data_IF_489726963823
#
_entry.id   IF_489726963823
#
_cell.length_a   1.000
_cell.length_b   1.000
_cell.length_c   1.000
_cell.angle_alpha   90.00
_cell.angle_beta   90.00
_cell.angle_gamma   90.00
#
_symmetry.space_group_name_H-M   'P 1'
#
loop_
_entity.id
_entity.type
_entity.pdbx_description
1 polymer ?
#
# COMPACT_ATOMS: atom_id res chain seq x y z
N UNK A 1 7.43 0.56 11.24
CA UNK A 1 8.51 1.68 12.15
C UNK A 1 9.23 0.46 13.49
N UNK A 2 8.07 0.62 14.06
CA UNK A 2 8.76 -0.04 15.22
C UNK A 2 9.81 -1.09 15.32
N UNK A 3 9.75 -2.17 14.76
CA UNK A 3 10.21 -3.69 14.34
C UNK A 3 11.81 -3.17 13.71
N UNK A 4 11.93 -2.51 12.85
CA UNK A 4 13.00 -1.57 12.09
C UNK A 4 13.86 -0.67 12.95
N UNK A 5 13.10 0.63 13.58
CA UNK A 5 13.62 1.86 14.61
C UNK A 5 12.72 1.39 16.02
N UNK A 6 13.33 0.93 17.14
CA UNK A 6 12.99 0.45 18.33
C UNK A 6 12.61 1.85 19.39
N UNK A 7 13.00 3.05 18.80
CA UNK A 7 13.10 4.00 19.58
C UNK A 7 11.33 5.09 18.49
N UNK A 8 11.15 4.51 18.04
CA UNK A 8 9.68 4.96 17.37
C UNK A 8 8.53 5.61 18.42
N UNK A 9 8.33 6.86 18.96
CA UNK A 9 7.43 7.16 19.19
C UNK A 9 5.65 7.37 18.37
N UNK A 10 5.18 6.48 18.91
CA UNK A 10 3.52 6.72 17.71
C UNK A 10 2.75 7.69 18.59
N UNK A 11 2.44 8.89 17.67
CA UNK A 11 1.31 9.39 17.81
C UNK A 11 -0.10 9.19 16.83
N UNK A 12 -0.93 9.04 17.18
CA UNK A 12 -2.56 8.39 16.61
C UNK A 12 -3.49 8.78 17.34
N UNK A 13 -4.70 8.82 16.84
CA UNK A 13 -6.17 8.67 17.10
C UNK A 13 -6.34 7.28 16.63
N UNK A 14 -7.93 7.28 18.11
CA UNK A 14 -8.34 6.11 18.62
C UNK A 14 -8.49 5.24 16.80
N UNK A 15 -8.07 4.29 16.65
CA UNK A 15 -8.77 2.98 15.78
C UNK A 15 -9.57 1.96 16.78
N UNK A 16 -10.93 1.82 16.36
CA UNK A 16 -11.60 0.89 16.93
C UNK A 16 -11.54 -0.33 16.96
N UNK A 17 -10.86 -0.90 18.25
CA UNK A 17 -10.40 -2.42 18.57
C UNK A 17 -8.30 -2.45 18.95
N UNK A 18 -7.86 -1.02 18.19
CA UNK A 18 -6.50 -0.56 18.10
C UNK A 18 -6.25 -0.52 20.28
N UNK A 19 -5.52 -1.10 20.88
CA UNK A 19 -4.98 -1.01 22.01
C UNK A 19 -3.56 -0.78 21.51
N UNK A 20 -2.77 0.39 22.44
CA UNK A 20 -2.20 0.80 22.11
C UNK A 20 -0.88 -0.33 23.18
N UNK A 21 0.08 -1.03 22.48
CA UNK A 21 0.78 -1.96 23.67
C UNK A 21 2.67 -1.05 23.68
N UNK A 22 2.53 -1.06 24.98
CA UNK A 22 4.51 -0.20 25.06
C UNK A 22 4.05 1.51 25.33
N UNK A 23 4.92 1.77 26.16
CA UNK A 23 5.09 3.08 26.93
C UNK A 23 5.69 4.20 25.46
N UNK A 24 5.59 3.84 24.45
CA UNK A 24 6.07 5.15 22.96
C UNK A 24 4.73 5.07 22.48
N UNK A 25 3.75 5.01 22.62
CA UNK A 25 2.22 5.46 22.33
C UNK A 25 1.57 6.09 22.77
N UNK A 26 1.53 7.47 21.99
CA UNK A 26 0.59 8.05 22.79
C UNK A 26 -0.86 8.77 21.80
N UNK A 27 -1.69 8.51 22.42
CA UNK A 27 -2.90 9.27 21.84
C UNK A 27 -3.23 10.52 21.87
N UNK A 28 -2.84 11.20 20.19
CA UNK A 28 -3.26 12.46 19.71
C UNK A 28 -5.17 12.80 19.87
N UNK A 29 -5.01 13.87 21.49
CA UNK A 29 -6.56 14.21 21.76
C UNK A 29 -6.36 16.05 21.49
N UNK A 30 -7.64 16.45 21.08
CA UNK A 30 -7.25 17.99 21.22
C UNK A 30 -6.01 18.67 22.54
N UNK A 31 -6.29 18.19 23.59
CA UNK A 31 -5.61 18.41 24.86
C UNK A 31 -4.25 17.85 24.86
N UNK A 32 -3.81 16.91 23.78
CA UNK A 32 -2.51 16.99 23.38
C UNK A 32 -1.86 17.74 22.62
N UNK A 33 -2.73 18.10 21.77
CA UNK A 33 -2.29 19.34 20.30
C UNK A 33 -0.57 20.25 20.83
N UNK A 34 -1.31 20.50 21.88
CA UNK A 34 -0.04 21.82 22.18
C UNK A 34 1.13 21.22 22.53
N UNK A 35 1.05 20.25 23.55
CA UNK A 35 2.70 19.33 23.67
C UNK A 35 2.78 18.82 22.34
N UNK A 36 2.33 17.54 21.91
CA UNK A 36 2.76 17.36 20.47
C UNK A 36 3.68 18.96 19.59
N UNK A 37 2.67 20.06 18.91
CA UNK A 37 3.38 21.09 18.67
C UNK A 37 5.07 21.35 19.09
N UNK A 38 5.16 21.36 20.41
CA UNK A 38 6.06 21.55 21.24
C UNK A 38 7.14 20.77 21.04
N UNK A 39 7.02 19.19 21.24
CA UNK A 39 7.69 18.34 20.63
C UNK A 39 8.48 18.17 19.13
N UNK A 40 7.38 18.67 18.60
CA UNK A 40 7.41 18.64 16.75
C UNK A 40 8.74 19.63 16.79
N UNK A 41 8.14 21.10 17.31
CA UNK A 41 9.23 22.25 17.59
C UNK A 41 10.58 21.84 18.21
N UNK A 42 11.14 20.70 18.90
CA UNK A 42 11.77 20.51 19.52
C UNK A 42 12.91 19.86 18.37
N UNK A 43 14.31 19.66 18.75
CA UNK A 43 15.23 18.71 18.13
C UNK A 43 15.31 16.99 18.76
N UNK A 44 14.24 16.82 19.56
CA UNK A 44 14.10 15.15 20.37
C UNK A 44 13.81 14.47 18.86
N UNK A 45 13.59 14.69 18.07
CA UNK A 45 13.27 13.77 16.83
C UNK A 45 14.13 13.86 15.85
N UNK A 46 14.54 13.14 15.07
CA UNK A 46 15.66 12.52 14.07
C UNK A 46 15.24 12.66 12.27
N UNK A 47 12.96 11.96 12.76
CA UNK A 47 12.97 12.22 11.46
C UNK A 47 11.02 12.12 12.29
N UNK A 48 10.61 12.95 11.30
CA UNK A 48 8.75 12.45 11.66
C UNK A 48 8.29 11.79 10.37
N UNK A 49 7.23 11.24 10.73
CA UNK A 49 6.91 10.25 9.28
C UNK A 49 5.23 10.56 9.95
N UNK A 50 4.66 10.94 8.23
CA UNK A 50 3.20 11.07 8.67
C UNK A 50 2.40 10.40 7.12
N UNK A 51 1.14 10.13 7.68
CA UNK A 51 0.35 9.61 6.59
C UNK A 51 -0.59 10.63 6.49
N UNK A 52 -1.15 10.99 5.37
CA UNK A 52 -2.20 11.79 4.98
C UNK A 52 -3.37 11.81 5.38
N UNK A 53 -4.27 12.84 5.53
CA UNK A 53 -5.69 12.79 6.16
C UNK A 53 -6.36 12.80 5.08
N UNK A 54 -7.31 12.09 5.51
CA UNK A 54 -8.50 11.39 4.89
C UNK A 54 -9.87 12.58 4.22
N UNK A 55 -9.92 13.67 4.93
CA UNK A 55 -10.13 14.97 5.07
C UNK A 55 -9.04 16.05 6.27
N UNK A 56 -10.09 16.97 5.46
CA UNK A 56 -9.47 18.28 6.51
C UNK A 56 -10.61 18.26 7.18
N UNK A 57 -10.15 18.37 9.03
CA UNK A 57 -10.23 18.92 9.75
C UNK A 57 -11.17 20.07 9.64
N UNK A 58 -11.03 21.17 9.06
CA UNK A 58 -11.99 22.49 8.50
C UNK A 58 -12.97 22.22 8.22
N UNK A 59 -13.06 20.99 7.21
CA UNK A 59 -14.41 21.50 6.57
C UNK A 59 -15.67 20.65 7.68
N UNK A 60 -16.22 21.34 7.99
CA UNK A 60 -17.52 21.17 8.86
C UNK A 60 -18.73 20.23 8.30
N UNK A 61 -18.38 19.88 6.71
CA UNK A 61 -19.28 18.95 6.43
C UNK A 61 -18.65 17.50 6.71
N UNK A 62 -17.60 17.41 7.05
CA UNK A 62 -16.71 16.49 7.77
C UNK A 62 -17.22 16.15 8.98
N UNK A 63 -16.42 16.71 10.00
CA UNK A 63 -17.44 16.71 11.33
C UNK A 63 -18.56 16.70 11.43
N UNK A 64 -19.74 16.99 10.82
CA UNK A 64 -20.96 16.36 11.01
C UNK A 64 -21.56 14.84 10.02
N UNK A 65 -20.52 14.44 9.29
CA UNK A 65 -20.60 13.17 9.00
C UNK A 65 -19.58 12.07 9.69
N UNK A 66 -19.10 12.56 10.07
CA UNK A 66 -18.11 11.84 11.16
C UNK A 66 -18.98 11.40 12.58
N UNK A 67 -19.95 12.40 13.13
CA UNK A 67 -20.82 12.07 14.04
C UNK A 67 -21.78 11.32 14.02
N UNK A 68 -22.67 10.85 12.83
CA UNK A 68 -23.60 9.72 12.13
C UNK A 68 -22.96 8.82 11.90
N UNK A 69 -21.58 8.58 12.03
CA UNK A 69 -21.12 7.11 12.07
C UNK A 69 -21.21 6.45 13.36
N UNK A 70 -21.60 5.29 12.59
CA UNK A 70 -21.43 3.99 13.97
C UNK A 70 -20.67 3.90 14.73
N UNK A 71 -19.16 4.26 14.28
CA UNK A 71 -17.59 4.72 15.26
C UNK A 71 -17.99 5.89 16.07
N UNK A 72 -18.61 6.76 15.99
CA UNK A 72 -18.93 7.47 16.91
C UNK A 72 -19.23 7.21 18.46
N UNK A 73 -20.34 6.34 17.88
CA UNK A 73 -21.02 5.80 19.28
C UNK A 73 -20.41 4.90 20.52
N UNK A 74 -18.72 4.21 19.58
CA UNK A 74 -17.79 3.77 19.94
C UNK A 74 -17.06 4.52 20.92
N UNK A 75 -17.40 6.20 20.61
CA UNK A 75 -16.01 6.65 21.55
C UNK A 75 -14.58 7.58 20.27
N UNK A 76 -14.86 6.50 18.99
CA UNK A 76 -14.00 7.07 17.77
C UNK A 76 -14.35 7.67 16.72
N UNK A 77 -14.41 9.24 17.34
CA UNK A 77 -14.61 9.73 16.09
C UNK A 77 -12.94 10.36 15.01
N UNK A 78 -13.65 9.63 14.04
CA UNK A 78 -12.53 10.18 13.12
C UNK A 78 -12.14 11.08 12.63
N UNK A 79 -12.57 12.12 12.63
CA UNK A 79 -12.60 13.76 12.93
C UNK A 79 -11.25 14.35 13.28
N UNK A 80 -11.01 13.45 14.41
CA UNK A 80 -10.00 13.94 15.31
C UNK A 80 -8.51 13.49 14.92
N UNK A 81 -8.55 12.29 14.15
CA UNK A 81 -7.17 11.87 13.08
C UNK A 81 -7.02 12.30 12.19
N UNK A 82 -7.72 13.62 11.86
CA UNK A 82 -7.11 14.23 10.76
C UNK A 82 -6.54 15.81 11.08
N UNK A 83 -6.31 15.75 12.29
CA UNK A 83 -5.64 16.93 13.35
C UNK A 83 -4.05 16.65 13.18
N UNK A 84 -4.00 15.29 13.19
CA UNK A 84 -1.99 15.31 13.56
C UNK A 84 -1.71 15.70 12.31
N UNK A 85 -2.03 15.07 10.72
CA UNK A 85 -1.09 15.85 9.49
C UNK A 85 -1.05 17.11 9.56
N UNK A 86 -2.21 18.40 10.17
CA UNK A 86 -2.17 19.56 10.10
C UNK A 86 -1.57 20.17 11.06
N UNK A 87 -0.55 19.30 12.47
CA UNK A 87 0.35 19.95 13.22
C UNK A 87 1.91 20.00 12.52
N UNK A 88 1.96 19.51 11.17
CA UNK A 88 3.18 20.05 10.84
C UNK A 88 3.25 21.33 9.79
N UNK A 89 1.67 22.04 9.90
CA UNK A 89 1.81 23.63 9.48
C UNK A 89 2.21 24.39 10.14
N UNK A 90 2.86 23.45 11.29
CA UNK A 90 3.93 24.70 12.50
C UNK A 90 4.74 24.29 12.41
N UNK A 91 5.52 24.96 13.48
CA UNK A 91 6.96 24.51 13.24
C UNK A 91 7.50 22.99 13.49
N UNK A 92 8.71 22.41 12.48
CA UNK A 92 9.01 20.93 12.94
C UNK A 92 10.58 21.22 12.13
N UNK A 93 11.53 20.79 13.59
CA UNK A 93 12.51 21.35 13.42
C UNK A 93 13.46 19.40 12.93
N UNK A 94 12.99 18.54 12.55
CA UNK A 94 13.23 17.77 12.19
C UNK A 94 12.94 17.10 10.72
N UNK A 95 13.56 16.40 9.77
CA UNK A 95 12.67 16.39 8.26
C UNK A 95 12.15 15.13 8.23
N UNK A 96 10.69 15.55 7.70
CA UNK A 96 9.83 15.51 7.09
C UNK A 96 9.31 14.08 6.11
N UNK A 97 8.73 12.45 6.54
CA UNK A 97 8.71 11.88 5.36
C UNK A 97 7.42 11.56 5.30
N UNK A 98 6.48 12.07 4.04
CA UNK A 98 4.80 11.60 4.17
C UNK A 98 4.92 10.26 3.56
N UNK A 99 4.14 9.48 3.67
CA UNK A 99 3.70 7.89 3.72
C UNK A 99 2.29 8.23 3.17
N UNK A 100 1.92 8.07 2.03
CA UNK A 100 1.19 7.65 1.60
C UNK A 100 0.41 6.82 0.71
N UNK A 101 -0.42 5.84 1.18
CA UNK A 101 -0.86 4.64 1.49
C UNK A 101 -2.31 4.41 0.33
N UNK A 102 -2.92 5.93 0.65
CA UNK A 102 -4.19 5.69 -0.22
C UNK A 102 -4.22 5.27 -1.52
N UNK A 103 -5.31 4.36 -1.99
CA UNK A 103 -5.80 4.16 -3.04
C UNK A 103 -5.75 5.13 -4.23
N UNK A 104 -6.52 5.89 -4.05
CA UNK A 104 -6.40 6.61 -5.17
C UNK A 104 -4.95 7.52 -5.74
N UNK A 105 -4.89 7.48 -7.13
CA UNK A 105 -3.65 7.39 -7.61
C UNK A 105 -3.47 9.30 -7.94
N UNK A 106 -4.44 9.90 -6.79
CA UNK A 106 -3.94 11.88 -6.62
C UNK A 106 -4.21 11.94 -5.62
N UNK A 107 -3.19 13.45 -5.34
CA UNK A 107 -2.92 13.61 -3.86
C UNK A 107 -4.49 14.80 -3.76
N UNK A 108 -5.15 14.29 -2.29
CA UNK A 108 -6.41 15.55 -2.19
C UNK A 108 -5.76 16.68 -1.85
N UNK A 109 -6.54 17.74 -1.93
CA UNK A 109 -6.56 19.35 -2.13
C UNK A 109 -5.85 19.92 -0.73
N UNK A 110 -6.59 19.25 0.25
CA UNK A 110 -6.17 18.85 1.49
C UNK A 110 -5.14 19.02 1.75
N UNK A 111 -4.78 17.94 1.74
CA UNK A 111 -2.97 17.42 1.41
C UNK A 111 -1.60 17.67 0.80
N UNK A 112 -2.41 18.69 0.40
CA UNK A 112 -1.11 19.30 -0.62
C UNK A 112 0.40 20.22 0.06
N UNK A 113 -0.11 20.32 1.09
CA UNK A 113 0.70 21.30 1.94
C UNK A 113 1.46 20.26 2.89
N UNK A 114 1.29 19.04 2.58
CA UNK A 114 2.24 18.19 2.73
C UNK A 114 3.36 17.96 1.88
N UNK A 115 3.28 18.25 0.72
CA UNK A 115 4.46 17.90 -0.14
C UNK A 115 5.29 19.49 -0.13
N UNK A 116 4.32 20.43 0.49
CA UNK A 116 5.22 21.50 0.43
C UNK A 116 6.71 21.48 2.02
N UNK A 117 5.79 21.14 3.11
CA UNK A 117 6.11 20.71 4.01
C UNK A 117 7.21 19.38 3.93
N UNK A 118 7.00 18.63 3.45
CA UNK A 118 7.86 17.50 3.60
C UNK A 118 9.34 17.30 2.77
N UNK A 119 10.42 16.33 3.25
CA UNK A 119 11.44 16.21 2.66
C UNK A 119 11.37 15.36 1.45
N UNK A 120 10.36 14.39 1.66
CA UNK A 120 10.06 13.34 0.89
C UNK A 120 8.81 13.13 0.82
N UNK A 121 7.84 12.28 -0.04
CA UNK A 121 6.57 12.13 0.00
C UNK A 121 6.78 10.73 -0.96
N UNK A 122 6.37 9.78 -0.16
CA UNK A 122 6.22 8.11 -0.68
C UNK A 122 4.50 8.43 -1.11
N UNK A 123 4.60 7.79 -2.15
CA UNK A 123 3.48 7.81 -2.67
C UNK A 123 2.92 6.25 -3.07
N UNK A 124 2.26 5.57 -3.05
CA UNK A 124 1.55 3.68 -3.03
C UNK A 124 1.40 4.21 -4.63
N UNK A 125 0.11 4.59 -4.81
CA UNK A 125 -0.56 4.82 -6.16
C UNK A 125 0.19 5.75 -7.12
N UNK A 126 1.66 5.43 -7.11
CA UNK A 126 2.33 6.79 -8.20
C UNK A 126 2.26 6.62 -9.73
N UNK A 127 1.36 7.30 -10.04
CA UNK A 127 0.79 7.46 -11.72
C UNK A 127 2.45 7.75 -12.89
N UNK A 128 2.42 7.12 -13.96
CA UNK A 128 3.69 7.06 -14.45
C UNK A 128 4.18 8.53 -15.11
N UNK A 129 3.46 9.10 -15.24
CA UNK A 129 3.28 11.26 -14.61
C UNK A 129 2.88 11.49 -13.79
N UNK A 130 3.86 11.94 -12.78
CA UNK A 130 3.54 12.29 -11.69
C UNK A 130 2.63 13.29 -11.39
N UNK A 131 2.81 14.28 -12.63
CA UNK A 131 1.93 15.60 -12.74
C UNK A 131 0.42 15.38 -12.33
N UNK A 132 -0.14 13.80 -12.82
CA UNK A 132 -1.58 13.44 -12.83
C UNK A 132 -1.81 13.20 -11.02
N UNK A 133 -1.17 13.11 -10.19
CA UNK A 133 -1.19 13.93 -9.21
C UNK A 133 -1.61 14.48 -8.31
N UNK A 134 -2.04 15.65 -9.35
CA UNK A 134 -2.33 17.10 -9.05
C UNK A 134 -3.77 17.34 -9.59
N UNK A 135 -4.50 16.58 -10.50
CA UNK A 135 -5.50 16.37 -10.89
C UNK A 135 -6.86 16.58 -10.22
N UNK A 136 -6.78 16.34 -9.02
CA UNK A 136 -7.49 16.41 -8.10
C UNK A 136 -7.60 17.48 -6.78
N UNK A 137 -6.60 18.64 -7.22
CA UNK A 137 -6.12 19.30 -6.30
C UNK A 137 -6.63 21.25 -6.93
N UNK A 138 -6.18 21.69 -7.81
CA UNK A 138 -6.44 23.15 -7.84
C UNK A 138 -7.23 23.13 -9.52
N UNK A 139 -6.80 21.90 -10.28
CA UNK A 139 -7.18 21.61 -11.24
C UNK A 139 -7.95 20.68 -11.43
N UNK A 140 -9.53 20.61 -12.30
CA UNK A 140 -10.37 19.86 -12.51
C UNK A 140 -9.84 18.70 -13.78
N UNK A 141 -8.76 19.36 -14.03
CA UNK A 141 -7.94 18.73 -15.57
C UNK A 141 -6.75 17.77 -15.24
N UNK A 142 -6.30 17.55 -16.23
CA UNK A 142 -4.61 17.38 -15.97
C UNK A 142 -3.82 18.81 -15.98
N UNK A 143 -2.66 18.65 -15.18
CA UNK A 143 -2.09 20.23 -14.99
C UNK A 143 -1.55 20.73 -16.17
N UNK A 144 -1.62 22.16 -16.34
CA UNK A 144 -1.35 22.49 -17.57
C UNK A 144 -0.25 22.66 -17.89
N UNK A 145 0.60 23.21 -18.79
CA UNK A 145 2.33 23.03 -19.00
C UNK A 145 2.49 24.68 -18.36
N UNK A 146 1.60 25.46 -18.07
CA UNK A 146 1.91 26.58 -17.50
C UNK A 146 1.90 26.08 -15.17
N UNK A 147 0.80 25.17 -14.97
CA UNK A 147 0.86 24.92 -13.95
C UNK A 147 2.25 24.18 -13.70
N UNK A 148 2.42 23.25 -14.65
CA UNK A 148 3.97 22.29 -14.36
C UNK A 148 5.60 23.15 -14.96
N UNK A 149 5.06 24.37 -15.30
CA UNK A 149 6.60 25.38 -15.50
C UNK A 149 6.66 25.83 -13.88
N UNK A 150 5.51 26.18 -12.99
CA UNK A 150 5.81 27.53 -11.49
C UNK A 150 7.00 26.46 -11.15
N UNK A 151 7.75 26.96 -10.46
CA UNK A 151 8.98 26.29 -9.29
C UNK A 151 8.52 25.76 -8.18
N UNK A 152 7.94 26.53 -7.91
CA UNK A 152 7.32 25.41 -6.44
C UNK A 152 6.58 23.99 -7.39
N UNK A 153 5.93 24.33 -7.83
CA UNK A 153 5.41 22.72 -8.46
C UNK A 153 6.41 22.02 -8.39
N UNK A 154 7.51 22.16 -9.77
CA UNK A 154 8.31 21.38 -10.01
C UNK A 154 9.34 20.60 -8.47
N UNK A 155 9.61 21.61 -7.87
CA UNK A 155 10.06 21.12 -6.71
C UNK A 155 9.20 20.21 -5.47
N UNK A 156 7.84 20.62 -5.81
CA UNK A 156 6.87 19.32 -5.09
C UNK A 156 7.27 18.27 -6.34
N UNK A 157 7.20 17.87 -7.07
CA UNK A 157 7.67 16.63 -8.03
C UNK A 157 8.96 16.30 -7.92
N UNK A 158 9.57 17.01 -7.64
CA UNK A 158 11.00 16.48 -7.37
C UNK A 158 11.42 15.63 -6.11
N UNK A 159 10.18 16.00 -5.05
CA UNK A 159 10.03 14.91 -4.02
C UNK A 159 9.38 13.67 -3.88
N UNK A 160 8.97 13.48 -4.77
CA UNK A 160 8.06 12.14 -4.97
C UNK A 160 8.72 11.03 -4.99
N UNK A 161 8.54 9.92 -4.32
CA UNK A 161 9.02 8.47 -4.55
C UNK A 161 7.63 7.71 -4.83
N UNK A 162 8.22 6.25 -5.11
CA UNK A 162 6.86 4.99 -4.69
C UNK A 162 7.20 4.55 -3.48
N UNK A 163 6.18 4.00 -3.29
CA UNK A 163 6.45 3.03 -2.50
C UNK A 163 5.26 1.93 -2.19
N UNK A 164 5.49 0.85 -1.76
CA UNK A 164 4.68 -0.61 -2.22
C UNK A 164 3.70 -0.62 -0.66
N UNK A 165 2.46 -1.29 -1.00
CA UNK A 165 1.80 -1.45 0.31
C UNK A 165 2.34 -2.96 0.60
N UNK A 166 2.87 -3.52 0.27
CA UNK A 166 3.90 -4.46 1.17
C UNK A 166 3.39 -5.65 1.72
N UNK A 167 3.78 -6.29 2.74
CA UNK A 167 3.48 -7.03 3.31
C UNK A 167 2.76 -6.88 4.69
N UNK A 168 1.61 -7.15 5.19
CA UNK A 168 0.91 -6.26 6.26
C UNK A 168 0.75 -7.18 7.65
N UNK A 169 1.50 -8.77 6.63
CA UNK A 169 1.55 -9.94 7.91
C UNK A 169 2.48 -9.27 9.11
N UNK A 170 2.14 -9.74 10.74
CA UNK A 170 3.02 -9.67 11.51
C UNK A 170 3.73 -10.68 11.90
N UNK A 171 4.33 -10.66 12.82
CA UNK A 171 5.73 -11.86 13.22
C UNK A 171 4.89 -13.38 13.17
N UNK A 172 4.27 -13.31 13.86
CA UNK A 172 3.22 -14.66 13.82
C UNK A 172 2.73 -15.13 12.40
N UNK A 173 2.16 -14.31 11.58
CA UNK A 173 1.34 -14.49 10.46
C UNK A 173 2.45 -14.87 9.28
N UNK A 174 3.85 -14.37 9.61
CA UNK A 174 4.99 -14.72 9.05
C UNK A 174 5.46 -15.66 8.93
N UNK A 175 5.68 -16.11 10.38
CA UNK A 175 6.33 -17.70 10.61
C UNK A 175 5.44 -18.83 9.89
N UNK A 176 3.86 -18.56 9.86
CA UNK A 176 2.99 -19.49 9.32
C UNK A 176 2.89 -19.26 7.84
N UNK A 177 3.22 -17.86 7.35
CA UNK A 177 3.10 -17.70 5.49
C UNK A 177 4.59 -18.10 5.53
N UNK A 178 4.45 -19.72 4.49
CA UNK A 178 5.26 -20.49 4.17
C UNK A 178 5.53 -21.19 3.19
N UNK A 179 6.22 -21.33 1.85
CA UNK A 179 5.96 -22.44 1.25
C UNK A 179 5.98 -23.89 1.34
N UNK A 180 5.13 -24.63 0.48
CA UNK A 180 4.66 -26.14 0.70
C UNK A 180 6.04 -26.75 -0.20
N UNK A 181 6.30 -27.60 -0.13
CA UNK A 181 6.91 -28.77 -1.21
C UNK A 181 5.84 -28.68 -2.54
N UNK A 182 6.20 -28.65 -3.57
CA UNK A 182 5.75 -28.80 -5.21
C UNK A 182 4.94 -30.07 -4.81
N UNK A 183 4.92 -30.87 -4.09
CA UNK A 183 4.30 -32.34 -4.29
C UNK A 183 2.77 -32.04 -3.35
N UNK A 184 3.01 -30.71 -2.66
CA UNK A 184 1.91 -30.97 -1.66
C UNK A 184 0.89 -29.54 -2.01
N UNK A 185 1.10 -29.13 -3.82
CA UNK A 185 0.19 -28.22 -4.47
C UNK A 185 -0.90 -28.89 -4.77
N UNK A 186 -1.92 -28.61 -4.36
CA UNK A 186 -3.23 -28.77 -4.50
C UNK A 186 -4.03 -28.06 -5.83
N UNK A 187 -3.55 -26.72 -5.76
CA UNK A 187 -4.52 -26.06 -6.75
C UNK A 187 -3.60 -25.48 -8.01
N UNK A 188 -3.85 -25.63 -8.65
CA UNK A 188 -3.52 -24.60 -10.24
C UNK A 188 -3.31 -22.93 -10.08
N UNK A 189 -4.69 -23.35 -9.82
CA UNK A 189 -4.67 -21.21 -9.93
C UNK A 189 -5.49 -21.14 -8.22
N UNK A 190 -4.90 -20.24 -7.26
CA UNK A 190 -6.33 -19.47 -6.59
C UNK A 190 -6.72 -18.16 -6.61
N UNK A 191 -7.49 -17.94 -5.99
CA UNK A 191 -8.02 -16.23 -6.07
C UNK A 191 -9.26 -16.32 -4.78
N UNK A 192 -8.74 -15.33 -4.20
CA UNK A 192 -10.12 -14.84 -2.91
C UNK A 192 -9.93 -13.60 -2.76
N UNK A 193 -11.05 -12.98 -3.22
CA UNK A 193 -11.26 -11.60 -3.17
C UNK A 193 -12.71 -11.04 -3.49
N UNK A 194 -13.30 -9.30 -2.65
CA UNK A 194 -14.27 -8.82 -3.42
C UNK A 194 -14.30 -8.65 -4.79
N UNK A 195 -15.83 -9.46 -6.04
CA UNK A 195 -15.59 -8.86 -6.79
C UNK A 195 -17.09 -8.48 -6.76
N UNK A 196 -16.96 -7.29 -7.30
CA UNK A 196 -18.44 -6.04 -7.45
C UNK A 196 -18.41 -5.61 -8.80
N UNK A 197 -19.43 -4.69 -9.03
CA UNK A 197 -19.56 -3.98 -10.47
C UNK A 197 -18.72 -2.60 -10.53
N UNK A 198 -17.94 -2.38 -9.53
CA UNK A 198 -16.65 -1.41 -9.63
C UNK A 198 -15.66 -2.04 -10.16
N UNK A 199 -15.35 -3.13 -9.88
CA UNK A 199 -14.32 -4.12 -10.88
C UNK A 199 -14.32 -4.76 -12.05
N UNK A 200 -14.34 -4.21 -13.18
CA UNK A 200 -13.91 -4.10 -14.43
C UNK A 200 -13.19 -5.66 -14.66
N UNK A 201 -12.03 -5.03 -13.98
CA UNK A 201 -10.96 -6.39 -14.65
C UNK A 201 -10.78 -7.47 -13.73
N UNK A 202 -11.63 -7.85 -12.20
CA UNK A 202 -11.91 -8.65 -11.18
C UNK A 202 -13.67 -9.60 -12.10
N UNK A 203 -14.18 -8.71 -12.91
CA UNK A 203 -15.54 -9.04 -13.54
C UNK A 203 -14.96 -10.07 -14.36
N UNK A 204 -14.02 -9.65 -15.52
CA UNK A 204 -13.54 -10.21 -16.86
C UNK A 204 -12.82 -11.39 -16.48
N UNK A 205 -11.83 -10.71 -15.69
CA UNK A 205 -10.72 -11.86 -14.97
C UNK A 205 -11.81 -13.54 -14.55
N UNK A 206 -12.52 -13.12 -13.50
CA UNK A 206 -13.09 -14.33 -12.91
C UNK A 206 -13.94 -15.07 -14.05
N UNK A 207 -14.28 -14.39 -15.13
CA UNK A 207 -15.08 -15.40 -15.81
C UNK A 207 -13.50 -16.27 -16.82
N UNK A 208 -12.79 -15.53 -17.38
CA UNK A 208 -11.31 -15.98 -17.71
C UNK A 208 -11.47 -17.34 -16.81
N UNK A 209 -10.96 -17.13 -15.35
CA UNK A 209 -10.39 -18.20 -14.81
C UNK A 209 -11.62 -19.23 -14.10
N UNK A 210 -12.74 -18.68 -14.70
CA UNK A 210 -13.40 -19.79 -14.70
C UNK A 210 -13.58 -20.84 -16.08
N UNK A 211 -13.55 -20.12 -17.55
CA UNK A 211 -12.74 -20.70 -18.64
C UNK A 211 -11.78 -22.19 -18.66
N UNK A 212 -10.87 -21.99 -17.66
CA UNK A 212 -9.94 -22.89 -17.63
C UNK A 212 -10.20 -23.35 -16.34
N UNK A 213 -10.73 -23.52 -15.43
CA UNK A 213 -11.56 -24.75 -14.73
C UNK A 213 -12.58 -25.58 -15.46
N UNK A 214 -13.29 -25.37 -16.49
CA UNK A 214 -14.06 -26.03 -17.44
C UNK A 214 -13.14 -26.92 -18.61
N UNK A 215 -11.83 -26.19 -18.90
CA UNK A 215 -11.01 -26.54 -19.28
C UNK A 215 -10.22 -27.90 -18.65
N UNK A 216 -10.58 -28.21 -17.18
CA UNK A 216 -9.74 -29.15 -16.33
C UNK A 216 -8.69 -28.79 -15.26
N UNK A 217 -8.43 -27.49 -15.53
CA UNK A 217 -7.59 -27.23 -14.43
C UNK A 217 -7.78 -27.17 -12.90
N UNK A 218 -7.19 -27.39 -11.64
CA UNK A 218 -7.67 -27.11 -10.51
C UNK A 218 -7.58 -25.69 -10.02
N UNK A 219 -8.97 -25.20 -10.39
CA UNK A 219 -8.85 -23.92 -9.62
C UNK A 219 -9.85 -23.78 -8.61
N UNK A 220 -9.04 -22.92 -7.42
CA UNK A 220 -9.30 -22.47 -6.02
C UNK A 220 -10.42 -21.33 -5.64
N UNK A 221 -11.41 -21.38 -5.86
CA UNK A 221 -12.21 -20.05 -5.39
C UNK A 221 -12.91 -19.81 -4.20
N UNK A 222 -12.68 -19.99 -3.18
CA UNK A 222 -13.34 -20.77 -2.03
C UNK A 222 -14.98 -19.38 -2.04
N UNK A 223 -15.96 -20.14 -1.71
CA UNK A 223 -17.72 -19.27 -1.41
C UNK A 223 -17.61 -18.26 -0.62
N UNK A 224 -17.15 -18.58 0.54
CA UNK A 224 -17.21 -17.68 1.64
C UNK A 224 -15.83 -16.81 1.96
N UNK A 225 -15.74 -15.85 3.05
CA UNK A 225 -14.61 -15.30 3.44
C UNK A 225 -13.68 -16.30 4.52
N UNK A 226 -12.21 -16.16 4.37
CA UNK A 226 -11.57 -17.40 4.90
C UNK A 226 -10.87 -16.55 6.12
N UNK A 227 -10.65 -17.27 6.87
CA UNK A 227 -9.29 -16.93 7.69
C UNK A 227 -8.42 -16.18 7.36
N UNK A 228 -7.33 -15.44 7.92
CA UNK A 228 -6.10 -15.49 7.50
C UNK A 228 -5.24 -16.40 7.67
N UNK A 229 -5.56 -17.99 8.44
CA UNK A 229 -4.65 -18.42 8.47
C UNK A 229 -5.22 -19.27 6.95
N UNK A 230 -6.37 -19.82 7.05
CA UNK A 230 -6.60 -20.67 5.73
C UNK A 230 -6.26 -19.83 4.58
N UNK A 231 -6.68 -19.11 4.37
CA UNK A 231 -5.97 -17.72 3.76
C UNK A 231 -4.69 -18.08 2.65
N UNK A 232 -3.72 -18.16 3.48
CA UNK A 232 -2.46 -18.60 3.31
C UNK A 232 -1.75 -19.77 3.01
N UNK A 233 -2.63 -20.94 4.13
CA UNK A 233 -2.28 -22.07 3.47
C UNK A 233 -3.07 -22.45 2.40
N UNK A 234 -3.80 -21.71 1.70
CA UNK A 234 -4.69 -22.14 0.33
C UNK A 234 -3.35 -21.60 -1.01
N UNK A 235 -3.26 -20.71 -0.34
CA UNK A 235 -2.34 -19.41 -1.34
C UNK A 235 -0.64 -20.31 -1.21
N UNK A 236 -0.51 -21.25 -0.36
CA UNK A 236 0.58 -21.72 -0.19
C UNK A 236 0.48 -22.90 -0.84
N UNK A 237 -0.64 -23.71 -1.04
CA UNK A 237 -0.96 -25.16 -1.83
C UNK A 237 -1.20 -24.41 -3.35
N UNK A 238 -1.48 -23.36 -3.81
CA UNK A 238 -1.25 -22.99 -5.59
C UNK A 238 -0.25 -22.89 -6.31
N UNK A 239 -0.04 -22.93 -6.97
CA UNK A 239 1.03 -22.82 -8.11
C UNK A 239 0.71 -21.30 -8.63
N UNK A 240 -0.35 -21.34 -8.94
CA UNK A 240 -0.43 -19.62 -9.53
C UNK A 240 -1.78 -18.70 -8.00
N UNK A 241 -1.68 -17.53 -7.92
CA UNK A 241 -2.24 -16.47 -7.19
C UNK A 241 -2.41 -15.58 -8.56
N UNK A 242 -3.90 -15.70 -8.60
CA UNK A 242 -4.86 -14.04 -9.50
C UNK A 242 -4.73 -13.07 -8.56
N UNK A 243 -4.19 -12.10 -8.71
CA UNK A 243 -3.86 -11.11 -7.69
C UNK A 243 -4.43 -9.65 -9.26
N UNK A 244 -5.79 -9.53 -9.18
CA UNK A 244 -5.78 -8.36 -9.85
C UNK A 244 -5.83 -7.16 -9.09
N UNK A 245 -5.54 -5.80 -9.36
CA UNK A 245 -6.14 -4.76 -9.28
C UNK A 245 -7.44 -4.50 -8.32
N UNK A 246 -7.36 -4.02 -7.49
CA UNK A 246 -8.60 -3.76 -6.44
C UNK A 246 -8.85 -2.22 -6.66
N UNK A 247 -8.94 -1.00 -5.56
CA UNK A 247 -9.57 0.25 -5.69
C UNK A 247 -8.50 0.76 -6.19
N UNK A 248 -7.18 0.25 -5.59
CA UNK A 248 -6.11 0.87 -6.54
C UNK A 248 -5.11 -0.28 -6.54
N UNK A 249 -4.21 -0.23 -7.90
CA UNK A 249 -3.43 -1.40 -8.20
C UNK A 249 -2.72 -2.44 -7.43
N UNK A 250 -2.16 -1.77 -6.36
CA UNK A 250 -1.01 -2.24 -5.69
C UNK A 250 -2.20 -3.01 -4.55
N UNK A 251 -1.47 -4.12 -4.15
CA UNK A 251 -2.57 -5.03 -3.51
C UNK A 251 -1.87 -5.93 -2.70
N UNK A 252 -2.40 -6.00 -1.30
CA UNK A 252 -1.49 -7.06 -0.51
C UNK A 252 -1.85 -8.70 -0.82
N UNK A 253 -2.42 -9.42 -1.41
CA UNK A 253 -2.30 -10.19 -2.22
C UNK A 253 -0.86 -10.32 -2.97
N UNK A 254 -0.42 -9.87 -3.96
CA UNK A 254 0.57 -10.11 -4.49
C UNK A 254 1.92 -10.61 -3.28
N UNK A 255 1.64 -9.93 -2.81
CA UNK A 255 3.04 -10.14 -1.54
C UNK A 255 2.32 -11.02 -0.63
N UNK A 256 1.56 -11.34 -0.16
CA UNK A 256 1.21 -12.51 0.02
C UNK A 256 1.32 -13.81 -0.45
N UNK A 257 0.81 -13.83 -1.55
CA UNK A 257 0.82 -15.17 -2.90
C UNK A 257 2.25 -15.54 -2.73
N UNK A 258 3.65 -14.36 -2.89
CA UNK A 258 4.72 -14.53 -3.15
C UNK A 258 5.53 -15.25 -1.73
N UNK A 259 5.31 -14.46 -0.52
CA UNK A 259 5.11 -15.50 0.63
C UNK A 259 5.25 -17.00 0.83
N UNK A 260 4.12 -17.06 0.18
CA UNK A 260 3.42 -18.40 0.42
C UNK A 260 3.87 -19.43 -0.70
N UNK A 261 5.22 -18.73 -1.59
CA UNK A 261 5.94 -19.86 -2.50
C UNK A 261 4.23 -19.54 -3.38
N UNK A 262 3.75 -18.93 -3.72
CA UNK A 262 2.81 -19.26 -5.09
C UNK A 262 3.16 -17.83 -5.97
N UNK A 263 3.38 -18.07 -7.21
CA UNK A 263 3.54 -16.99 -8.29
C UNK A 263 2.23 -16.15 -8.77
N UNK A 264 2.21 -15.10 -8.45
CA UNK A 264 1.33 -14.39 -8.26
C UNK A 264 1.22 -13.84 -10.00
N UNK A 265 0.13 -13.55 -10.36
CA UNK A 265 -0.57 -13.44 -11.67
C UNK A 265 -1.42 -11.46 -11.83
N UNK A 266 -0.75 -11.01 -12.51
CA UNK A 266 -1.15 -9.65 -12.17
C UNK A 266 -1.41 -9.24 -13.47
N UNK A 267 -3.03 -8.17 -13.42
CA UNK A 267 -2.76 -7.55 -14.17
C UNK A 267 -1.48 -6.27 -14.98
N UNK A 268 -1.33 -5.96 -15.86
CA UNK A 268 -0.19 -4.99 -16.42
C UNK A 268 -0.50 -3.56 -15.60
N UNK A 269 0.88 -3.24 -15.15
CA UNK A 269 0.70 -2.02 -14.25
C UNK A 269 0.40 -0.74 -14.77
N UNK A 270 -0.45 -0.16 -14.05
CA UNK A 270 -0.61 1.75 -14.69
C UNK A 270 0.14 1.94 -13.81
N UNK A 271 0.84 2.16 -12.38
CA UNK A 271 1.96 2.67 -11.88
C UNK A 271 2.90 2.56 -11.61
N UNK A 272 4.03 3.29 -11.31
CA UNK A 272 5.56 3.09 -10.74
C UNK A 272 5.08 2.76 -9.74
N UNK A 273 6.14 1.44 -9.30
CA UNK A 273 6.18 0.87 -8.37
C UNK A 273 7.65 0.99 -7.20
N UNK A 274 8.04 0.23 -5.92
CA UNK A 274 9.12 0.67 -5.08
C UNK A 274 9.39 -0.94 -5.83
N UNK A 275 10.73 -0.72 -6.15
CA UNK A 275 11.36 -2.46 -6.05
C UNK A 275 10.05 -3.94 -6.78
N UNK A 276 9.57 -3.65 -7.98
CA UNK A 276 8.87 -4.51 -8.89
C UNK A 276 8.91 -5.86 -8.48
N UNK A 277 7.92 -6.93 -8.24
CA UNK A 277 7.69 -7.71 -8.92
C UNK A 277 8.15 -7.69 -10.93
N UNK A 278 8.85 -8.49 -11.38
CA UNK A 278 9.30 -8.40 -12.67
C UNK A 278 8.94 -10.08 -13.15
N UNK A 279 7.95 -9.22 -14.70
CA UNK A 279 7.77 -10.58 -15.66
C UNK A 279 8.85 -11.49 -15.79
N UNK A 280 8.67 -12.80 -15.60
CA UNK A 280 8.97 -14.12 -16.28
C UNK A 280 10.14 -14.53 -14.96
N UNK A 281 10.22 -13.53 -13.92
CA UNK A 281 11.52 -13.32 -13.15
C UNK A 281 10.66 -14.25 -11.37
N UNK A 282 9.57 -13.25 -11.34
CA UNK A 282 8.51 -13.03 -9.83
C UNK A 282 7.44 -13.14 -9.91
N UNK A 283 6.87 -13.11 -10.94
CA UNK A 283 4.86 -13.04 -11.45
C UNK A 283 5.06 -12.88 -13.07
N UNK A 284 3.57 -13.03 -13.16
CA UNK A 284 3.48 -12.49 -14.44
C UNK A 284 2.62 -11.64 -14.80
N UNK A 285 2.79 -11.10 -16.00
CA UNK A 285 1.74 -10.11 -15.96
C UNK A 285 0.44 -10.30 -17.02
N UNK A 286 -0.49 -10.16 -17.38
CA UNK A 286 -1.56 -10.42 -18.42
C UNK A 286 -2.06 -8.93 -19.00
N UNK A 287 -2.99 -8.56 -20.06
CA UNK A 287 -3.35 -7.26 -20.58
C UNK A 287 -4.46 -7.87 -19.94
N UNK A 288 -5.66 -6.75 -20.07
CA UNK A 288 -7.01 -6.82 -19.44
C UNK A 288 -7.89 -6.81 -20.95
N UNK A 289 -7.76 -7.72 -21.92
CA UNK A 289 -8.14 -8.31 -22.91
C UNK A 289 -8.40 -10.18 -22.83
N UNK A 290 -9.81 -10.13 -23.95
CA UNK A 290 -10.36 -11.40 -23.69
C UNK A 290 -9.16 -12.40 -23.70
N UNK A 291 -9.69 -13.32 -23.20
CA UNK A 291 -8.43 -14.65 -23.75
C UNK A 291 -7.03 -14.35 -22.59
N UNK A 292 -6.76 -13.57 -22.75
CA UNK A 292 -5.21 -12.75 -22.75
C UNK A 292 -4.97 -13.93 -20.73
N UNK A 293 -5.80 -13.36 -20.01
CA UNK A 293 -5.51 -14.13 -18.47
C UNK A 293 -5.31 -15.55 -18.57
N UNK A 294 -5.92 -16.08 -19.50
CA UNK A 294 -6.25 -17.67 -19.69
C UNK A 294 -4.98 -18.10 -20.52
N UNK A 295 -4.31 -17.44 -21.37
CA UNK A 295 -3.20 -17.85 -22.47
C UNK A 295 -2.22 -17.83 -21.36
N UNK A 296 -1.73 -16.41 -20.47
CA UNK A 296 -0.84 -16.27 -19.67
C UNK A 296 -1.06 -17.39 -18.37
N UNK A 297 -1.77 -17.91 -17.66
CA UNK A 297 -1.58 -19.06 -17.12
C UNK A 297 -1.62 -20.21 -17.69
N UNK A 298 -2.20 -21.00 -18.97
CA UNK A 298 -1.88 -21.79 -19.44
C UNK A 298 -0.17 -21.87 -19.67
N UNK A 299 0.76 -21.39 -19.93
CA UNK A 299 1.50 -20.95 -20.71
C UNK A 299 2.00 -21.31 -19.16
N UNK A 300 1.98 -20.44 -17.98
CA UNK A 300 2.89 -20.76 -16.87
C UNK A 300 2.65 -22.51 -16.41
N UNK A 301 1.44 -22.58 -16.59
CA UNK A 301 1.05 -24.00 -15.69
C UNK A 301 1.90 -25.17 -16.76
N UNK A 302 2.34 -25.03 -17.98
CA UNK A 302 3.23 -25.71 -18.32
C UNK A 302 4.49 -25.94 -18.36
N UNK A 303 5.00 -25.54 -17.39
CA UNK A 303 6.63 -25.82 -16.66
C UNK A 303 6.49 -25.08 -15.36
N UNK A 304 6.07 -26.30 -14.38
CA UNK A 304 6.08 -26.32 -13.01
C UNK A 304 7.45 -25.74 -12.63
N UNK A 305 9.05 -26.62 -13.21
CA UNK A 305 10.24 -26.25 -12.54
C UNK A 305 10.64 -24.65 -12.79
N UNK A 306 9.84 -24.19 -13.62
CA UNK A 306 10.28 -22.90 -13.78
C UNK A 306 9.30 -21.95 -13.21
N UNK A 307 7.93 -22.55 -12.49
CA UNK A 307 7.21 -21.72 -11.57
C UNK A 307 7.86 -21.85 -9.72
N UNK A 308 8.41 -23.20 -9.74
CA UNK A 308 9.30 -23.27 -8.46
C UNK A 308 10.25 -22.32 -8.22
N UNK A 309 11.25 -21.84 -9.70
CA UNK A 309 11.88 -21.03 -9.65
C UNK A 309 11.33 -19.60 -9.22
N UNK A 310 10.75 -18.74 -9.95
CA UNK A 310 9.81 -18.02 -9.82
C UNK A 310 9.36 -17.71 -8.68
N UNK A 311 8.92 -18.54 -7.64
CA UNK A 311 7.80 -18.68 -6.59
C UNK A 311 9.27 -18.07 -5.48
N UNK A 312 10.47 -19.22 -5.58
CA UNK A 312 11.44 -18.51 -4.51
C UNK A 312 12.04 -17.68 -5.09
N UNK A 313 12.56 -16.90 -5.93
CA UNK A 313 12.35 -15.26 -6.48
C UNK A 313 11.85 -14.14 -6.09
N UNK A 314 10.73 -14.52 -5.98
CA UNK A 314 9.38 -13.81 -5.48
C UNK A 314 9.47 -13.73 -4.11
N UNK A 315 9.49 -15.15 -3.14
CA UNK A 315 9.63 -14.97 -1.64
C UNK A 315 11.34 -13.86 -1.27
N UNK A 316 12.18 -14.48 -2.20
CA UNK A 316 13.65 -13.85 -1.45
C UNK A 316 12.95 -12.01 -1.65
N UNK A 317 12.67 -11.29 -3.08
CA UNK A 317 12.33 -10.58 -2.98
C UNK A 317 11.15 -9.73 -2.35
N UNK A 318 10.44 -10.06 -2.01
CA UNK A 318 9.29 -9.68 -0.66
C UNK A 318 10.23 -9.86 0.56
N UNK A 319 10.79 -10.62 0.87
CA UNK A 319 11.33 -10.77 2.54
C UNK A 319 12.29 -9.46 2.32
N UNK A 320 12.72 -9.35 1.14
CA UNK A 320 14.26 -8.50 1.27
C UNK A 320 13.87 -7.01 1.65
N UNK A 321 12.78 -6.73 0.50
CA UNK A 321 11.95 -5.30 0.18
C UNK A 321 10.61 -4.94 0.71
N UNK A 322 9.80 -5.96 0.82
CA UNK A 322 8.50 -5.83 0.97
C UNK A 322 7.52 -5.77 2.00
N UNK A 323 8.82 -6.49 3.29
CA UNK A 323 8.21 -6.51 4.60
C UNK A 323 7.88 -4.70 5.07
N UNK A 324 7.03 -4.93 6.22
CA UNK A 324 6.78 -3.46 7.11
C UNK A 324 8.37 -2.75 7.09
N UNK A 325 9.10 -3.79 7.78
CA UNK A 325 10.42 -3.17 8.62
C UNK A 325 11.16 -3.03 6.99
N UNK A 326 11.22 -3.53 6.09
CA UNK A 326 12.06 -3.21 4.54
C UNK A 326 11.66 -2.05 4.22
N UNK A 327 10.45 -1.53 4.06
CA UNK A 327 9.61 -0.23 3.50
C UNK A 327 9.85 0.65 4.63
N UNK A 328 9.89 0.47 6.09
CA UNK A 328 10.63 1.84 6.84
C UNK A 328 11.95 2.07 6.83
N UNK A 329 12.63 1.14 6.45
CA UNK A 329 14.10 1.40 6.04
C UNK A 329 14.24 1.98 5.22
N UNK A 330 13.45 1.39 4.31
CA UNK A 330 13.45 2.77 2.77
C UNK A 330 13.03 3.94 3.06
N UNK A 331 11.75 4.18 3.26
CA UNK A 331 11.29 5.74 4.14
C UNK A 331 12.46 6.26 5.00
N UNK A 332 12.97 5.72 6.00
CA UNK A 332 13.95 6.71 7.00
C UNK A 332 15.10 6.89 6.21
N UNK A 333 15.57 6.05 5.87
CA UNK A 333 17.35 6.31 4.93
C UNK A 333 17.22 7.04 3.78
N UNK A 334 15.92 7.10 3.37
CA UNK A 334 16.30 7.74 2.35
C UNK A 334 15.64 9.61 2.52
N UNK A 335 14.77 9.08 3.37
CA UNK A 335 15.11 10.65 3.94
C UNK A 335 15.75 11.25 4.54
N UNK A 336 16.80 10.67 5.61
CA UNK A 336 17.60 11.21 5.96
C UNK A 336 18.41 11.67 5.22
N UNK A 337 18.82 10.61 4.42
CA UNK A 337 20.42 11.01 3.18
C UNK A 337 19.89 12.16 2.32
N UNK A 338 18.65 12.23 1.96
CA UNK A 338 17.97 13.06 0.93
C UNK A 338 18.18 14.95 1.91
N UNK A 339 17.74 15.13 2.77
CA UNK A 339 18.20 15.68 4.09
C UNK A 339 19.32 15.87 4.16
N UNK A 340 20.09 15.45 4.16
CA UNK A 340 22.02 15.29 4.52
C UNK A 340 22.23 16.00 3.68
N UNK A 341 22.01 15.59 1.94
CA UNK A 341 22.86 16.08 0.77
C UNK A 341 22.34 17.79 0.47
N UNK A 342 21.30 18.12 1.53
CA UNK A 342 20.63 19.63 1.58
C UNK A 342 19.65 19.53 0.55
N UNK A 343 18.61 18.77 0.41
CA UNK A 343 17.15 18.28 -0.10
C UNK A 343 16.68 18.00 -1.89
N UNK A 344 16.61 17.77 -2.62
CA UNK A 344 16.10 17.49 -3.68
C UNK A 344 16.18 18.33 -4.44
#
# INVERSE_FOLDING_TARGET
>A
MAAAYPNTTYHWSTLPGFKPSGDRQRLVTLASLPALSRALASSDYDLVVVNPGSFSPWQLQAFSRSLFRRSALRGDIPYFRSFGPEMIRGRVAAPIAVWDWDDPAVIDRHNVFLLDAATLYFKRELPPDYWRLFVGTLHRRVPTPRFRSVARNRARIAKIRPISLGLPLNREHLATARPVPDSEKAADIFFTGRVTDSSTVRQQGLIEVMKLKDKGYRVDIPDNNLSLSDYLARCARAWLTWSPEGYGYDCFRTYEAAICGSVPVLNRPTIHRYKPLREGEHCFYYDVEDGDLVRVMEAALADRARLSRMAKAAEDLVRAEHTQAALARYVVETTLATHRAGGP
#
